data_IF_256606323373
#
_entry.id   IF_256606323373
#
_cell.length_a   1.000
_cell.length_b   1.000
_cell.length_c   1.000
_cell.angle_alpha   90.00
_cell.angle_beta   90.00
_cell.angle_gamma   90.00
#
_symmetry.space_group_name_H-M   'P 1'
#
loop_
_entity.id
_entity.type
_entity.pdbx_description
1 polymer ?
#
# COMPACT_ATOMS: atom_id res chain seq x y z
N UNK A 1 48.41 -23.93 34.28
CA UNK A 1 47.86 -23.13 33.58
C UNK A 1 47.06 -23.97 32.44
N UNK A 2 46.76 -25.15 32.77
CA UNK A 2 45.77 -26.01 31.74
C UNK A 2 43.91 -25.21 32.51
N UNK A 3 43.83 -24.81 33.45
CA UNK A 3 42.68 -24.33 34.28
C UNK A 3 42.09 -22.88 33.54
N UNK A 4 43.05 -22.00 33.32
CA UNK A 4 42.53 -21.12 32.46
C UNK A 4 42.47 -21.10 30.93
N UNK A 5 42.42 -21.99 30.23
CA UNK A 5 42.58 -22.24 29.02
C UNK A 5 40.61 -23.18 28.67
N UNK A 6 40.88 -24.02 29.61
CA UNK A 6 39.01 -24.75 29.90
C UNK A 6 37.96 -23.68 29.98
N UNK A 7 38.15 -22.34 31.02
CA UNK A 7 37.82 -21.39 31.77
C UNK A 7 37.36 -20.29 30.18
N UNK A 8 38.21 -20.19 29.31
CA UNK A 8 38.30 -19.34 28.29
C UNK A 8 37.22 -19.70 27.13
N UNK A 9 37.74 -21.41 27.10
CA UNK A 9 36.36 -21.57 26.04
C UNK A 9 35.52 -22.14 26.00
N UNK A 10 34.99 -22.20 27.66
CA UNK A 10 33.50 -22.01 28.11
C UNK A 10 32.85 -20.85 28.03
N UNK A 11 33.31 -19.45 27.71
CA UNK A 11 33.01 -18.53 28.09
C UNK A 11 33.13 -18.04 26.41
N UNK A 12 33.29 -19.04 25.64
CA UNK A 12 33.30 -18.43 24.04
C UNK A 12 32.28 -19.32 23.15
N UNK A 13 32.05 -20.23 24.03
CA UNK A 13 30.60 -21.17 23.62
C UNK A 13 29.06 -20.66 24.16
N UNK A 14 29.31 -19.56 25.16
CA UNK A 14 27.82 -19.01 25.69
C UNK A 14 27.84 -17.56 24.78
N UNK A 15 28.51 -17.39 24.07
CA UNK A 15 28.41 -15.90 23.12
C UNK A 15 27.78 -16.20 21.39
N UNK A 16 27.36 -17.60 21.21
CA UNK A 16 27.06 -17.63 20.08
C UNK A 16 25.62 -17.42 19.93
N UNK A 17 24.77 -17.53 21.05
CA UNK A 17 23.27 -16.74 20.79
C UNK A 17 22.87 -15.72 20.98
N UNK A 18 23.70 -14.72 20.12
CA UNK A 18 22.83 -13.85 20.01
C UNK A 18 22.06 -14.05 18.20
N UNK A 19 20.77 -14.17 18.68
CA UNK A 19 19.64 -14.03 18.18
C UNK A 19 19.91 -12.73 17.54
N UNK A 20 20.20 -12.53 16.34
CA UNK A 20 19.74 -11.02 15.87
C UNK A 20 18.15 -11.04 15.88
N UNK A 21 17.80 -10.10 16.11
CA UNK A 21 15.94 -9.85 16.35
C UNK A 21 16.44 -9.33 15.16
N UNK A 22 15.28 -9.89 14.31
CA UNK A 22 15.11 -8.92 13.04
C UNK A 22 14.69 -7.56 14.03
N UNK A 23 14.90 -6.85 12.79
CA UNK A 23 14.97 -4.83 13.68
C UNK A 23 13.42 -4.81 13.22
N UNK A 24 13.43 -3.28 14.08
CA UNK A 24 11.78 -3.31 14.40
C UNK A 24 11.38 -3.05 13.26
N UNK A 25 9.82 -3.49 13.09
CA UNK A 25 8.75 -3.32 11.98
C UNK A 25 8.29 -2.26 11.96
N UNK A 26 7.96 -1.51 11.04
CA UNK A 26 7.22 -0.16 10.86
C UNK A 26 5.92 -0.23 10.76
N UNK A 27 5.62 -1.50 9.78
CA UNK A 27 4.04 -2.27 10.25
C UNK A 27 3.56 -3.21 9.78
N UNK A 28 2.73 -3.90 10.55
CA UNK A 28 2.12 -5.46 9.86
C UNK A 28 0.74 -5.29 10.03
N UNK A 29 0.92 -5.97 8.61
CA UNK A 29 -0.97 -5.64 8.36
C UNK A 29 -1.09 -7.51 8.33
N UNK A 30 -2.64 -7.64 8.68
CA UNK A 30 -3.39 -9.02 8.89
C UNK A 30 -4.85 -9.03 9.24
N UNK A 31 -5.66 -10.02 8.79
CA UNK A 31 -6.82 -9.95 9.67
C UNK A 31 -7.48 -9.85 8.16
N UNK A 32 -6.96 -9.97 7.12
CA UNK A 32 -7.81 -10.01 5.54
C UNK A 32 -7.06 -11.26 4.62
N UNK A 33 -7.72 -10.88 3.40
CA UNK A 33 -6.55 -11.66 2.06
C UNK A 33 -5.83 -10.27 1.46
N UNK A 34 -4.46 -10.79 1.99
CA UNK A 34 -3.08 -10.11 1.23
C UNK A 34 -2.65 -10.53 -0.31
N UNK A 35 -3.05 -10.06 -1.52
CA UNK A 35 -2.78 -10.21 -2.86
C UNK A 35 -1.69 -9.92 -3.10
N UNK A 36 -0.58 -11.46 -3.66
CA UNK A 36 0.69 -10.56 -3.73
C UNK A 36 1.22 -10.73 -5.34
N UNK A 37 0.25 -10.86 -5.95
CA UNK A 37 0.67 -11.30 -7.31
C UNK A 37 1.78 -11.58 -7.73
N UNK A 38 2.36 -12.49 -7.19
CA UNK A 38 3.87 -13.29 -7.04
C UNK A 38 3.32 -14.47 -8.38
N UNK A 39 4.72 -15.17 -8.81
CA UNK A 39 4.43 -15.88 -9.76
C UNK A 39 3.50 -17.23 -9.44
N UNK A 40 3.03 -17.33 -8.06
CA UNK A 40 2.08 -18.69 -8.10
C UNK A 40 0.57 -18.26 -7.50
N UNK A 41 1.08 -17.05 -7.93
CA UNK A 41 -0.74 -16.17 -7.74
C UNK A 41 -1.26 -16.32 -6.37
N UNK A 42 -0.73 -16.93 -5.35
CA UNK A 42 -1.35 -16.67 -4.03
C UNK A 42 -1.16 -15.98 -3.01
N UNK A 43 -1.88 -15.88 -2.37
CA UNK A 43 -2.48 -14.80 -0.87
C UNK A 43 -2.17 -14.99 -0.19
N UNK A 44 -1.80 -14.42 1.25
CA UNK A 44 -1.17 -14.47 2.40
C UNK A 44 -2.09 -13.78 3.46
N UNK A 45 -1.54 -14.17 4.09
CA UNK A 45 -2.75 -13.93 5.89
C UNK A 45 -2.13 -12.29 6.19
N UNK A 46 -1.16 -11.91 6.47
CA UNK A 46 -0.02 -11.30 7.14
C UNK A 46 1.15 -10.85 6.25
N UNK A 47 1.67 -9.43 6.05
CA UNK A 47 2.61 -8.41 5.96
C UNK A 47 3.29 -8.01 6.54
N UNK A 48 4.93 -7.96 6.71
CA UNK A 48 5.77 -6.55 7.50
C UNK A 48 6.63 -5.83 6.48
N UNK A 49 6.14 -4.73 6.54
CA UNK A 49 7.05 -3.67 6.14
C UNK A 49 7.81 -2.77 7.23
N UNK A 50 8.95 -2.68 6.44
CA UNK A 50 9.93 -1.86 7.47
C UNK A 50 11.10 -1.13 6.44
N UNK A 51 11.27 0.05 6.54
CA UNK A 51 11.76 1.07 5.59
C UNK A 51 11.01 1.51 4.05
N UNK A 52 9.87 1.16 4.42
CA UNK A 52 9.03 1.52 3.00
C UNK A 52 9.33 -0.04 2.06
N UNK A 53 9.79 -1.29 2.47
CA UNK A 53 10.09 -2.58 1.65
C UNK A 53 9.26 -4.03 2.23
N UNK A 54 8.78 -4.40 2.05
CA UNK A 54 8.17 -5.95 2.34
C UNK A 54 9.21 -6.36 3.06
N UNK A 55 9.35 -6.99 4.05
CA UNK A 55 10.14 -7.93 4.70
C UNK A 55 9.94 -9.41 5.04
N UNK A 56 8.12 -9.59 5.11
CA UNK A 56 8.00 -11.00 5.23
C UNK A 56 6.25 -10.80 4.84
N UNK A 57 6.46 -12.10 3.92
CA UNK A 57 4.80 -12.41 3.95
C UNK A 57 4.52 -13.68 4.08
N UNK A 58 3.35 -14.35 5.00
CA UNK A 58 3.28 -15.78 4.66
C UNK A 58 1.41 -15.40 5.96
N UNK A 59 2.03 -16.63 6.84
CA UNK A 59 0.70 -16.63 7.61
C UNK A 59 0.71 -15.74 8.77
N UNK A 60 -0.42 -15.48 9.66
CA UNK A 60 -0.63 -14.32 10.91
C UNK A 60 0.25 -14.87 11.70
N UNK A 61 0.46 -15.93 11.91
CA UNK A 61 1.31 -16.36 12.89
C UNK A 61 3.16 -16.25 12.59
N UNK A 62 3.18 -16.21 11.66
CA UNK A 62 4.82 -16.46 11.17
C UNK A 62 5.09 -15.11 10.81
N UNK A 63 4.06 -14.00 10.66
CA UNK A 63 5.10 -12.75 10.57
C UNK A 63 4.94 -12.19 11.40
N UNK A 64 3.94 -12.26 12.77
CA UNK A 64 3.20 -11.61 13.89
C UNK A 64 4.84 -12.03 14.67
N UNK A 65 4.60 -13.48 15.08
CA UNK A 65 6.06 -14.26 15.59
C UNK A 65 7.62 -13.27 15.15
N UNK A 66 7.84 -13.89 14.07
CA UNK A 66 9.20 -13.81 13.83
C UNK A 66 9.61 -11.97 13.10
N UNK A 67 8.90 -11.33 13.34
CA UNK A 67 8.72 -9.49 13.19
C UNK A 67 8.01 -9.45 14.58
N UNK A 68 8.12 -9.82 15.53
CA UNK A 68 7.71 -9.17 16.75
C UNK A 68 6.80 -7.65 16.91
N UNK A 69 5.42 -8.53 16.58
CA UNK A 69 4.51 -7.47 16.88
C UNK A 69 4.29 -6.58 18.12
N UNK A 70 4.83 -7.01 18.82
CA UNK A 70 4.57 -6.28 19.56
C UNK A 70 5.51 -5.01 19.77
N UNK A 71 6.50 -5.12 19.47
CA UNK A 71 7.48 -4.12 19.24
C UNK A 71 7.16 -2.90 17.54
N UNK A 72 6.42 -3.21 16.93
CA UNK A 72 6.31 -3.02 15.80
C UNK A 72 5.83 -1.62 16.18
N UNK A 73 6.25 -0.43 15.52
CA UNK A 73 5.57 0.63 15.55
C UNK A 73 4.18 0.59 15.36
N UNK A 74 3.50 0.04 14.10
CA UNK A 74 1.95 -0.24 13.87
C UNK A 74 1.69 -1.66 13.62
N UNK A 75 0.66 -1.95 13.66
CA UNK A 75 -0.55 -3.20 13.37
C UNK A 75 -1.64 -2.67 13.11
N UNK A 76 -1.87 -3.20 12.08
CA UNK A 76 -3.06 -2.87 11.27
C UNK A 76 -3.98 -4.16 11.35
N UNK A 77 -5.07 -4.62 11.92
CA UNK A 77 -6.08 -5.92 11.44
C UNK A 77 -7.14 -5.17 10.57
N UNK A 78 -7.07 -5.72 9.02
CA UNK A 78 -7.87 -5.10 8.09
C UNK A 78 -9.40 -5.46 8.05
N UNK A 79 -9.52 -6.24 9.27
CA UNK A 79 -10.78 -6.25 9.77
C UNK A 79 -11.83 -7.32 8.08
N UNK A 80 -11.25 -7.90 7.86
CA UNK A 80 -11.59 -9.13 6.58
C UNK A 80 -11.19 -8.11 4.77
N UNK A 81 -10.63 -6.80 5.31
CA UNK A 81 -11.03 -6.00 3.80
C UNK A 81 -9.34 -6.73 3.24
N UNK A 82 -9.00 -6.57 1.70
CA UNK A 82 -8.12 -7.00 0.84
C UNK A 82 -6.80 -6.01 1.25
N UNK A 83 -5.65 -6.57 1.10
CA UNK A 83 -4.71 -5.82 0.89
C UNK A 83 -4.15 -5.98 -0.36
N UNK A 84 -3.78 -5.45 -0.80
CA UNK A 84 -3.36 -5.54 -2.77
C UNK A 84 -2.11 -4.37 -3.01
N UNK A 85 -1.51 -4.34 -3.69
CA UNK A 85 -0.26 -3.76 -4.10
C UNK A 85 -1.15 -2.63 -4.61
N UNK A 86 -0.76 -1.17 -5.15
CA UNK A 86 -1.12 0.08 -5.48
C UNK A 86 -0.71 -0.45 -7.16
N UNK A 87 -2.12 0.54 -7.69
CA UNK A 87 -2.36 0.50 -9.16
C UNK A 87 -0.73 1.44 -9.55
N UNK A 88 0.25 0.42 -10.58
CA UNK A 88 0.98 1.07 -11.54
C UNK A 88 0.33 1.37 -12.55
N UNK A 89 0.42 2.34 -12.62
CA UNK A 89 -0.57 2.97 -14.04
C UNK A 89 0.84 3.89 -15.50
N UNK A 90 1.02 2.95 -16.33
CA UNK A 90 2.19 2.64 -16.90
C UNK A 90 1.95 3.95 -18.30
N UNK A 91 0.90 4.73 -18.37
CA UNK A 91 0.84 5.32 -19.14
C UNK A 91 -0.77 6.37 -19.17
N UNK A 92 -0.55 7.50 -18.83
CA UNK A 92 -1.75 8.85 -18.08
C UNK A 92 -1.58 9.73 -18.87
N UNK A 93 -2.49 10.40 -19.10
CA UNK A 93 -1.39 12.31 -19.90
C UNK A 93 -2.74 12.90 -18.66
N UNK A 94 -2.25 13.11 -17.71
CA UNK A 94 -2.64 13.76 -16.30
C UNK A 94 -3.14 15.14 -17.07
N UNK A 95 -2.26 16.19 -17.68
CA UNK A 95 -2.42 17.36 -18.17
C UNK A 95 -4.21 17.37 -18.59
N UNK A 96 -4.01 16.53 -19.85
CA UNK A 96 -5.06 16.41 -20.62
C UNK A 96 -6.55 16.02 -20.01
N UNK A 97 -6.56 14.81 -18.76
CA UNK A 97 -7.36 14.85 -18.34
C UNK A 97 -7.51 15.63 -17.42
N UNK A 98 -6.45 16.59 -16.57
CA UNK A 98 -7.25 17.38 -15.69
C UNK A 98 -7.93 18.73 -16.46
N UNK A 99 -7.19 18.78 -17.95
CA UNK A 99 -7.68 19.85 -18.27
C UNK A 99 -9.62 19.80 -18.56
N UNK A 100 -9.66 18.59 -19.38
CA UNK A 100 -10.90 18.12 -19.85
C UNK A 100 -11.81 18.14 -18.40
N UNK A 101 -11.50 17.03 -17.64
CA UNK A 101 -12.50 16.87 -17.03
C UNK A 101 -12.67 18.54 -15.57
N UNK A 102 -11.72 18.93 -15.43
CA UNK A 102 -11.84 20.23 -14.39
C UNK A 102 -12.16 21.31 -15.11
N UNK A 103 -11.95 21.43 -16.08
CA UNK A 103 -12.01 22.76 -16.82
C UNK A 103 -12.84 22.66 -17.71
N UNK A 104 -13.01 21.46 -18.82
CA UNK A 104 -14.51 20.81 -20.20
C UNK A 104 -15.75 21.12 -18.87
N UNK A 105 -16.17 22.07 -19.85
CA UNK A 105 -17.73 21.59 -19.78
C UNK A 105 -18.34 20.16 -20.53
N UNK A 106 -18.89 19.12 -19.30
CA UNK A 106 -19.33 17.79 -19.61
C UNK A 106 -20.06 17.85 -20.37
N UNK A 107 -19.70 17.29 -21.99
CA UNK A 107 -21.35 17.10 -22.50
C UNK A 107 -21.02 15.76 -22.97
N UNK A 108 -21.09 14.91 -21.69
CA UNK A 108 -21.56 13.52 -21.93
C UNK A 108 -22.67 13.42 -21.16
N UNK A 109 -23.72 12.45 -21.80
CA UNK A 109 -24.70 12.43 -21.20
C UNK A 109 -25.31 10.69 -21.99
N UNK A 110 -24.73 9.99 -21.48
CA UNK A 110 -25.27 8.31 -21.59
C UNK A 110 -26.13 7.79 -20.63
N UNK A 111 -26.95 8.96 -19.95
CA UNK A 111 -28.83 8.06 -19.47
C UNK A 111 -29.67 8.95 -19.73
N UNK A 112 -30.72 8.55 -19.46
CA UNK A 112 -31.98 8.84 -20.49
C UNK A 112 -32.62 9.82 -19.50
N UNK A 113 -33.36 10.87 -20.12
CA UNK A 113 -33.31 11.32 -21.04
C UNK A 113 -31.73 12.15 -21.86
N UNK A 114 -31.19 11.94 -22.97
CA UNK A 114 -30.50 12.15 -23.51
C UNK A 114 -29.91 14.28 -23.82
N UNK A 115 -29.83 14.71 -23.69
CA UNK A 115 -29.49 16.38 -24.03
C UNK A 115 -29.63 16.46 -25.40
N UNK A 116 -31.15 17.80 -25.51
CA UNK A 116 -31.37 18.16 -26.68
C UNK A 116 -30.17 19.11 -27.56
N UNK A 117 -30.36 19.53 -28.86
CA UNK A 117 -29.81 20.85 -28.76
C UNK A 117 -30.24 22.44 -28.03
N UNK A 118 -30.99 22.11 -27.08
CA UNK A 118 -31.55 23.45 -26.40
C UNK A 118 -30.92 23.03 -25.40
N UNK A 119 -30.75 21.55 -24.55
CA UNK A 119 -30.32 21.30 -23.43
C UNK A 119 -28.96 21.90 -23.24
N UNK A 120 -28.02 21.27 -24.46
CA UNK A 120 -26.65 21.89 -24.24
C UNK A 120 -26.74 23.36 -24.94
N UNK A 121 -27.20 24.19 -25.45
CA UNK A 121 -27.11 25.82 -25.40
C UNK A 121 -26.95 26.10 -24.06
N UNK A 122 -28.21 25.55 -23.61
CA UNK A 122 -28.22 26.26 -21.97
C UNK A 122 -26.79 25.89 -21.27
N UNK A 123 -26.62 24.68 -21.09
CA UNK A 123 -25.69 24.15 -20.39
C UNK A 123 -24.42 25.68 -20.96
N UNK A 124 -24.01 25.39 -21.99
CA UNK A 124 -23.03 26.39 -22.63
C UNK A 124 -23.23 27.79 -21.95
N UNK A 125 -24.52 28.28 -22.04
CA UNK A 125 -24.69 29.81 -21.49
C UNK A 125 -25.17 29.81 -19.94
N UNK A 126 -25.15 28.65 -19.37
CA UNK A 126 -24.89 28.66 -17.80
C UNK A 126 -23.37 28.66 -17.76
N UNK A 127 -22.56 28.20 -17.94
CA UNK A 127 -21.06 27.86 -17.83
C UNK A 127 -20.50 29.25 -18.34
N UNK A 128 -20.86 30.12 -19.37
CA UNK A 128 -19.61 31.54 -19.73
C UNK A 128 -19.76 32.58 -18.22
N UNK A 129 -20.65 32.36 -17.44
CA UNK A 129 -20.74 33.08 -16.27
C UNK A 129 -19.72 32.76 -15.32
N UNK A 130 -19.09 31.71 -15.34
CA UNK A 130 -17.76 31.19 -14.43
C UNK A 130 -16.59 31.15 -15.61
N UNK A 131 -16.34 31.79 -16.40
CA UNK A 131 -15.42 32.02 -17.45
C UNK A 131 -14.45 33.02 -16.97
N UNK A 132 -12.92 33.06 -16.56
CA UNK A 132 -12.46 34.50 -16.42
C UNK A 132 -12.51 35.15 -17.46
N UNK A 133 -12.18 36.00 -17.03
CA UNK A 133 -11.39 37.27 -18.22
C UNK A 133 -10.41 36.65 -18.52
N UNK A 134 -10.22 36.77 -20.22
CA UNK A 134 -9.21 36.17 -20.92
C UNK A 134 -9.08 34.73 -21.38
N UNK A 135 -10.07 33.84 -21.06
CA UNK A 135 -10.46 32.77 -21.28
C UNK A 135 -9.71 31.63 -20.48
#
# INVERSE_FOLDING_TARGET
MQFASKLFSAVLMTQSALVFAKGNTDTIFYGGPVVTVNAKNEEAQALAVQNGKIVAVGTKEVVTKDWQASTAKKVVDLQGQTLMSGFVEPHVHIIITSVSEGLGLKFRNFTLPYDTKETWIQKMKAALKNIPAGG
#
